data_IF_783862471564
#
_entry.id   IF_783862471564
#
_cell.length_a   1.000
_cell.length_b   1.000
_cell.length_c   1.000
_cell.angle_alpha   90.00
_cell.angle_beta   90.00
_cell.angle_gamma   90.00
#
_symmetry.space_group_name_H-M   'P 1'
#
loop_
_entity.id
_entity.type
_entity.pdbx_description
1 polymer ?
#
# COMPACT_ATOMS: atom_id res chain seq x y z
N UNK A 1 -23.59 -7.93 6.24
CA UNK A 1 -22.18 -8.59 5.79
C UNK A 1 -21.48 -9.51 6.54
N UNK A 2 -21.32 -11.05 5.93
CA UNK A 2 -20.14 -11.74 7.06
C UNK A 2 -18.66 -11.44 7.28
N UNK A 3 -18.10 -11.65 7.86
CA UNK A 3 -16.42 -11.49 7.89
C UNK A 3 -15.50 -12.13 6.57
N UNK A 4 -15.92 -13.17 6.11
CA UNK A 4 -15.66 -13.65 4.81
C UNK A 4 -15.84 -13.17 3.86
N UNK A 5 -16.86 -12.04 3.38
CA UNK A 5 -17.57 -10.78 2.34
C UNK A 5 -16.52 -9.92 2.67
N UNK A 6 -16.24 -9.75 3.98
CA UNK A 6 -15.16 -8.31 4.36
C UNK A 6 -14.12 -8.85 3.90
N UNK A 7 -13.68 -10.12 4.36
CA UNK A 7 -12.21 -10.35 3.93
C UNK A 7 -11.80 -10.42 2.39
N UNK A 8 -12.58 -11.06 1.32
CA UNK A 8 -12.74 -10.67 -0.04
C UNK A 8 -12.13 -9.21 -0.38
N UNK A 9 -12.94 -8.20 -0.11
CA UNK A 9 -13.22 -7.26 -0.54
C UNK A 9 -11.93 -6.16 -0.05
N UNK A 10 -11.78 -6.59 1.57
CA UNK A 10 -10.17 -6.00 1.87
C UNK A 10 -9.33 -6.86 1.13
N UNK A 11 -8.68 -7.96 0.24
CA UNK A 11 -8.06 -8.27 -0.19
C UNK A 11 -8.13 -8.07 -1.50
N UNK A 12 -9.21 -7.33 -1.88
CA UNK A 12 -9.03 -6.60 -3.86
C UNK A 12 -8.66 -5.56 -3.26
N UNK A 13 -8.88 -4.31 -2.36
CA UNK A 13 -8.30 -3.44 -2.26
C UNK A 13 -7.03 -3.34 -1.23
N UNK A 14 -6.27 -4.26 -0.96
CA UNK A 14 -4.96 -4.62 -0.79
C UNK A 14 -4.17 -4.97 -2.23
N UNK A 15 -4.79 -5.71 -2.68
CA UNK A 15 -3.76 -5.99 -3.92
C UNK A 15 -4.31 -5.38 -5.08
N UNK A 16 -5.11 -4.43 -5.36
CA UNK A 16 -5.46 -3.62 -6.76
C UNK A 16 -5.77 -1.98 -6.22
N UNK A 17 -5.15 -2.00 -4.62
CA UNK A 17 -5.77 -0.33 -4.82
C UNK A 17 -6.82 0.01 -4.48
N UNK A 18 -7.59 1.17 -4.11
CA UNK A 18 -8.89 1.66 -4.50
C UNK A 18 -9.77 1.27 -5.18
N UNK A 19 -10.66 0.64 -4.91
CA UNK A 19 -12.01 0.45 -6.25
C UNK A 19 -13.32 1.09 -5.76
N UNK A 20 -13.56 1.92 -6.54
CA UNK A 20 -14.76 3.02 -6.37
C UNK A 20 -16.05 2.06 -6.44
N UNK A 21 -16.27 1.23 -6.45
CA UNK A 21 -17.37 0.38 -6.41
C UNK A 21 -17.40 -0.90 -5.03
N UNK A 22 -15.95 -0.46 -4.35
CA UNK A 22 -15.95 -1.19 -2.93
C UNK A 22 -16.25 -0.30 -2.00
N UNK A 23 -15.79 1.14 -2.47
CA UNK A 23 -16.15 1.72 -1.45
C UNK A 23 -17.21 2.79 -1.02
N UNK A 24 -17.24 3.56 -0.10
CA UNK A 24 -18.33 4.38 0.36
C UNK A 24 -18.11 6.04 -0.43
N UNK A 25 -18.68 6.64 -0.72
CA UNK A 25 -18.96 7.77 -1.62
C UNK A 25 -18.44 9.19 -0.40
N UNK A 26 -18.12 9.13 0.68
CA UNK A 26 -17.39 9.66 1.84
C UNK A 26 -15.82 8.60 2.25
N UNK A 27 -15.75 8.09 1.49
CA UNK A 27 -14.40 7.31 1.96
C UNK A 27 -13.11 8.22 2.10
N UNK A 28 -12.68 7.85 3.37
CA UNK A 28 -11.39 8.07 3.46
C UNK A 28 -9.97 7.61 3.79
N UNK A 29 -8.91 7.88 3.11
CA UNK A 29 -7.64 6.97 3.10
C UNK A 29 -6.57 7.88 3.83
N UNK A 30 -6.06 7.13 5.13
CA UNK A 30 -5.32 7.89 5.76
C UNK A 30 -3.83 7.49 5.92
N UNK A 31 -2.69 8.25 5.90
CA UNK A 31 -1.10 7.55 6.25
C UNK A 31 -0.96 7.92 7.66
N UNK A 32 -1.08 6.99 8.71
CA UNK A 32 -1.19 6.92 9.80
C UNK A 32 0.54 7.34 10.44
N UNK A 33 0.46 8.26 10.16
CA UNK A 33 2.07 8.89 10.51
C UNK A 33 1.73 10.12 10.88
N UNK A 34 3.29 10.64 11.46
CA UNK A 34 3.46 12.43 11.73
C UNK A 34 4.30 13.02 9.77
N UNK A 35 2.88 14.28 10.44
CA UNK A 35 3.12 14.76 8.75
C UNK A 35 4.60 15.50 8.14
N UNK A 36 5.38 15.13 9.14
CA UNK A 36 6.67 15.53 8.53
C UNK A 36 7.50 14.42 7.67
N UNK A 37 6.76 12.88 8.37
CA UNK A 37 7.38 11.46 8.06
C UNK A 37 7.08 10.69 6.54
N UNK A 38 6.09 11.69 6.47
CA UNK A 38 5.48 11.23 5.06
C UNK A 38 4.90 12.48 4.39
N UNK A 39 4.35 12.51 2.85
CA UNK A 39 3.61 13.59 2.64
C UNK A 39 2.29 13.88 1.91
N UNK A 40 1.81 12.19 2.21
CA UNK A 40 0.40 12.07 2.71
C UNK A 40 -0.19 11.83 3.68
N UNK A 41 1.03 12.36 4.95
CA UNK A 41 0.32 12.19 5.77
C UNK A 41 0.00 13.39 6.57
N UNK A 42 -0.97 13.43 7.83
CA UNK A 42 -1.87 14.82 8.81
C UNK A 42 -2.89 14.96 8.02
N UNK A 43 -3.57 14.33 6.90
CA UNK A 43 -4.91 14.59 6.41
C UNK A 43 -5.25 13.26 5.41
N UNK A 44 -6.86 13.07 5.72
CA UNK A 44 -7.46 12.05 4.84
C UNK A 44 -7.52 12.44 3.44
N UNK A 45 -7.54 11.58 2.43
CA UNK A 45 -7.71 11.28 1.11
C UNK A 45 -8.54 10.50 0.92
N UNK A 46 -9.40 10.74 -0.53
CA UNK A 46 -10.27 10.59 -0.81
C UNK A 46 -9.82 9.49 -1.70
N UNK A 47 -11.06 9.08 -2.49
CA UNK A 47 -10.57 7.59 -3.13
C UNK A 47 -10.25 7.58 -4.39
N UNK A 48 -10.79 9.38 -5.30
CA UNK A 48 -10.14 9.77 -6.73
C UNK A 48 -8.48 9.92 -6.50
N UNK A 49 -7.82 11.01 -5.59
CA UNK A 49 -6.46 10.87 -5.04
C UNK A 49 -5.69 9.63 -4.71
N UNK A 50 -6.26 9.09 -4.23
CA UNK A 50 -5.62 7.33 -3.93
C UNK A 50 -5.17 6.93 -5.72
N UNK A 51 -6.74 7.02 -6.39
CA UNK A 51 -6.30 6.33 -7.59
C UNK A 51 -5.63 7.36 -8.48
N UNK A 52 -5.33 8.42 -8.48
CA UNK A 52 -4.62 9.09 -9.08
C UNK A 52 -2.98 9.06 -8.83
N UNK A 53 -2.49 8.74 -7.60
CA UNK A 53 -1.54 8.08 -6.87
C UNK A 53 -1.16 6.88 -7.28
N UNK A 54 -1.84 6.16 -7.26
CA UNK A 54 -1.75 4.60 -7.89
C UNK A 54 -1.54 4.64 -9.22
N UNK A 55 -2.30 5.30 -10.26
CA UNK A 55 -1.60 5.79 -11.81
C UNK A 55 -0.51 6.45 -12.15
N UNK A 56 -0.03 7.50 -11.43
CA UNK A 56 1.78 7.45 -11.07
C UNK A 56 2.83 6.86 -10.71
N UNK A 57 1.84 6.11 -9.59
CA UNK A 57 3.31 4.74 -9.05
C UNK A 57 3.42 3.77 -10.83
N UNK A 58 2.13 3.26 -11.26
CA UNK A 58 2.32 2.62 -12.30
C UNK A 58 3.20 3.21 -13.37
N UNK A 59 3.64 4.34 -13.73
CA UNK A 59 4.25 4.95 -14.45
C UNK A 59 6.08 5.14 -14.59
N UNK A 60 6.02 5.13 -12.86
CA UNK A 60 7.04 5.31 -12.03
C UNK A 60 7.83 4.06 -11.80
N UNK A 61 7.07 2.90 -11.66
CA UNK A 61 7.41 1.23 -10.74
C UNK A 61 6.78 0.60 -11.62
N UNK A 62 7.55 -0.30 -11.56
CA UNK A 62 7.30 -2.08 -12.28
C UNK A 62 7.45 -3.24 -10.99
N UNK A 63 6.80 -4.25 -11.32
CA UNK A 63 6.83 -5.11 -10.73
C UNK A 63 8.46 -5.84 -10.72
N UNK A 64 8.56 -6.38 -9.32
CA UNK A 64 9.79 -7.35 -9.51
C UNK A 64 9.96 -8.54 -10.68
N UNK A 65 11.04 -8.67 -10.78
CA UNK A 65 11.05 -10.12 -11.89
C UNK A 65 10.30 -11.19 -11.75
N UNK A 66 10.61 -11.70 -10.43
CA UNK A 66 10.02 -12.95 -9.73
C UNK A 66 8.83 -12.92 -9.53
N UNK A 67 7.90 -11.73 -9.83
CA UNK A 67 6.58 -11.53 -9.52
C UNK A 67 5.59 -11.59 -10.86
N UNK A 68 6.69 -11.63 -12.02
CA UNK A 68 6.05 -11.33 -13.81
C UNK A 68 5.84 -10.36 -13.67
N UNK A 69 5.21 -9.85 -15.05
CA UNK A 69 5.32 -8.29 -15.79
C UNK A 69 4.48 -8.07 -14.71
N UNK A 70 3.94 -6.62 -14.76
CA UNK A 70 3.22 -5.62 -14.01
C UNK A 70 3.59 -4.29 -13.69
N UNK A 71 2.52 -3.31 -13.47
CA UNK A 71 3.26 -2.13 -13.49
C UNK A 71 2.54 -1.20 -11.77
N UNK A 72 3.31 -0.86 -11.15
CA UNK A 72 2.81 -0.55 -10.02
C UNK A 72 4.08 -1.07 -9.10
N UNK A 73 3.19 -1.24 -7.42
CA UNK A 73 3.54 -2.11 -6.53
C UNK A 73 3.31 -3.53 -6.58
N UNK A 74 4.13 -4.36 -6.59
CA UNK A 74 3.10 -5.84 -6.22
C UNK A 74 3.08 -5.96 -4.41
N UNK A 75 1.89 -5.82 -4.53
CA UNK A 75 1.36 -6.59 -2.75
C UNK A 75 1.02 -8.17 -2.48
N UNK A 76 1.80 -8.38 -1.32
CA UNK A 76 1.80 -10.03 -1.10
C UNK A 76 1.12 -9.48 0.47
N UNK A 77 -0.02 -10.08 0.46
CA UNK A 77 -0.65 -10.34 1.63
C UNK A 77 -0.29 -11.30 2.60
N UNK A 78 0.45 -11.24 3.92
CA UNK A 78 0.71 -12.41 4.68
C UNK A 78 -0.06 -12.37 5.63
N UNK A 79 -0.89 -11.71 6.11
CA UNK A 79 -2.62 -12.19 7.28
C UNK A 79 -3.50 -11.37 6.91
N UNK A 80 -4.55 -11.83 7.14
CA UNK A 80 -5.93 -11.38 7.48
C UNK A 80 -6.77 -11.59 8.72
N UNK A 81 -7.14 -10.56 9.63
CA UNK A 81 -7.74 -10.53 10.76
C UNK A 81 -9.28 -9.95 10.31
N UNK A 82 -10.40 -10.58 10.42
CA UNK A 82 -11.53 -9.61 10.33
C UNK A 82 -12.52 -9.97 12.09
N UNK A 83 -13.21 -8.97 12.01
CA UNK A 83 -13.98 -8.42 13.50
C UNK A 83 -14.46 -7.45 13.49
N UNK A 84 -15.58 -8.30 13.83
CA UNK A 84 -16.59 -6.68 14.04
C UNK A 84 -16.86 -6.38 12.56
N UNK A 85 -16.62 -4.95 12.75
CA UNK A 85 -16.61 -3.91 11.17
C UNK A 85 -15.27 -3.67 10.63
N UNK A 86 -14.41 -4.93 10.84
CA UNK A 86 -13.48 -4.32 10.03
C UNK A 86 -12.06 -5.33 10.08
N UNK A 87 -11.39 -4.98 8.93
CA UNK A 87 -10.59 -6.23 8.70
C UNK A 87 -8.92 -5.96 8.90
N UNK A 88 -8.20 -6.17 9.13
CA UNK A 88 -6.80 -5.80 9.28
C UNK A 88 -6.08 -6.74 8.42
N UNK A 89 -5.16 -6.19 7.38
CA UNK A 89 -4.32 -7.03 6.47
C UNK A 89 -3.19 -6.96 7.03
N UNK A 90 -2.01 -7.34 6.53
CA UNK A 90 -0.74 -7.39 6.42
C UNK A 90 -0.21 -7.90 5.75
N UNK A 91 0.98 -6.74 4.92
CA UNK A 91 0.94 -6.91 3.80
C UNK A 91 2.56 -6.55 3.40
N UNK A 92 3.15 -6.90 2.41
CA UNK A 92 4.59 -6.64 1.88
C UNK A 92 3.87 -6.08 0.02
N UNK A 93 4.83 -4.91 0.13
CA UNK A 93 4.55 -3.95 -0.89
C UNK A 93 5.92 -4.14 -1.78
N UNK A 94 6.50 -4.64 -2.99
CA UNK A 94 7.31 -4.66 -3.83
C UNK A 94 7.32 -3.99 -5.38
N UNK A 95 8.57 -3.10 -5.84
CA UNK A 95 8.26 -2.38 -6.72
C UNK A 95 10.03 -2.23 -7.41
N UNK A 96 10.45 -1.82 -8.33
CA UNK A 96 11.44 -1.35 -9.55
C UNK A 96 11.06 -0.45 -9.74
N UNK A 97 11.89 0.35 -9.40
CA UNK A 97 11.85 2.39 -9.77
C UNK A 97 12.10 1.89 -11.48
N UNK A 98 11.74 2.43 -12.25
CA UNK A 98 12.10 2.59 -13.66
C UNK A 98 13.04 3.40 -14.19
N UNK A 99 13.49 4.47 -13.16
CA UNK A 99 14.35 5.17 -13.56
C UNK A 99 15.66 4.65 -12.95
N UNK A 100 15.77 4.20 -11.99
CA UNK A 100 16.77 2.56 -11.65
C UNK A 100 16.06 1.27 -11.22
N UNK A 101 16.79 1.16 -12.32
CA UNK A 101 16.42 -1.03 -12.70
C UNK A 101 17.25 -1.77 -11.31
N UNK A 102 18.26 -1.30 -10.77
CA UNK A 102 18.98 -1.98 -10.07
C UNK A 102 18.92 -1.62 -8.66
N UNK A 103 17.86 -0.46 -8.42
CA UNK A 103 16.59 -0.39 -7.00
C UNK A 103 15.85 -1.44 -6.81
N UNK A 104 15.64 -1.40 -5.61
CA UNK A 104 13.85 -2.31 -4.99
C UNK A 104 13.50 -1.27 -4.08
N UNK A 105 12.33 -1.37 -3.91
CA UNK A 105 11.44 -0.87 -2.68
C UNK A 105 10.53 -1.71 -2.32
N UNK A 106 10.54 -1.93 -0.70
CA UNK A 106 10.05 -3.20 -0.16
C UNK A 106 9.46 -2.50 1.12
N UNK A 107 8.29 -2.61 0.94
CA UNK A 107 8.08 -2.56 2.53
C UNK A 107 7.07 -3.05 3.30
N UNK A 108 6.68 -2.69 4.61
CA UNK A 108 5.96 -3.28 5.42
C UNK A 108 4.93 -2.53 5.34
N UNK A 109 3.56 -3.18 5.48
CA UNK A 109 2.38 -2.32 5.61
C UNK A 109 1.28 -3.32 6.24
N UNK A 110 0.47 -2.47 6.75
CA UNK A 110 -0.85 -2.56 7.89
C UNK A 110 -1.86 -1.26 7.28
N UNK A 111 -2.89 -2.16 7.28
CA UNK A 111 -3.60 -1.77 6.93
C UNK A 111 -5.30 -2.21 7.44
N UNK A 112 -6.21 -1.05 7.86
CA UNK A 112 -7.12 -1.33 8.98
C UNK A 112 -8.55 -0.77 8.12
N UNK A 113 -8.95 -1.15 7.37
CA UNK A 113 -9.99 -1.03 6.46
C UNK A 113 -11.45 -1.55 7.50
N UNK A 114 -12.08 -0.18 7.26
CA UNK A 114 -13.31 -0.50 8.05
C UNK A 114 -14.58 0.14 7.45
N UNK A 115 -15.68 -1.16 7.70
CA UNK A 115 -16.78 -1.24 6.62
C UNK A 115 -18.03 -0.35 7.47
N UNK A 116 -18.73 0.20 6.38
CA UNK A 116 -19.97 0.96 6.74
C UNK A 116 -20.93 0.34 5.72
N UNK A 117 -22.29 0.19 5.89
CA UNK A 117 -23.45 -0.18 4.59
C UNK A 117 -22.60 -1.27 3.73
N UNK A 118 -21.87 -2.26 3.87
CA UNK A 118 -21.69 -2.96 2.93
C UNK A 118 -20.15 -2.96 2.00
N UNK A 119 -19.59 -1.42 2.46
CA UNK A 119 -18.43 -1.31 1.56
C UNK A 119 -17.64 -0.61 2.51
N UNK A 120 -16.19 -0.59 2.03
CA UNK A 120 -15.04 0.23 2.63
C UNK A 120 -15.31 1.52 3.17
N UNK A 121 -15.33 2.18 4.46
CA UNK A 121 -15.77 3.50 4.40
C UNK A 121 -14.24 4.11 4.84
N UNK A 122 -13.40 3.46 5.40
CA UNK A 122 -12.15 3.92 6.02
C UNK A 122 -10.97 2.88 5.63
N UNK A 123 -9.47 3.69 5.34
CA UNK A 123 -8.38 2.75 4.70
C UNK A 123 -7.57 3.72 6.13
N UNK A 124 -6.82 3.18 6.93
CA UNK A 124 -5.93 3.45 7.75
C UNK A 124 -4.39 2.26 7.79
N UNK A 125 -3.54 3.47 7.28
CA UNK A 125 -2.41 2.53 6.64
C UNK A 125 -1.14 3.15 7.71
N UNK A 126 -0.64 1.88 8.16
CA UNK A 126 0.60 2.27 8.84
C UNK A 126 1.89 1.40 8.05
N UNK A 127 3.10 1.91 7.61
CA UNK A 127 4.09 1.94 6.84
C UNK A 127 5.16 2.01 7.35
N UNK A 128 6.72 1.70 6.94
CA UNK A 128 7.65 1.78 7.87
C UNK A 128 8.08 3.65 6.45
N UNK A 129 7.29 4.19 7.63
CA UNK A 129 7.74 6.08 6.84
C UNK A 129 9.51 6.26 6.40
N UNK A 130 10.09 5.87 7.99
CA UNK A 130 11.99 6.21 7.37
C UNK A 130 12.47 5.65 5.92
N UNK A 131 11.94 4.20 6.16
CA UNK A 131 12.23 3.42 4.60
C UNK A 131 11.82 4.30 3.45
N UNK A 132 10.69 4.61 3.46
CA UNK A 132 9.91 5.54 2.39
C UNK A 132 11.10 6.98 1.98
N UNK A 133 10.84 7.29 3.09
CA UNK A 133 12.51 8.65 3.19
C UNK A 133 12.82 8.27 2.89
N UNK A 134 14.08 7.59 2.78
CA UNK A 134 15.25 6.91 2.36
C UNK A 134 15.35 6.56 1.01
N UNK A 135 14.00 6.05 0.90
CA UNK A 135 14.26 5.94 -0.32
C UNK A 135 13.58 6.87 -1.52
N UNK A 136 12.97 7.82 -1.15
CA UNK A 136 12.24 9.18 -1.88
C UNK A 136 13.63 9.97 -2.04
N UNK A 137 14.60 9.92 -1.10
CA UNK A 137 15.91 10.66 -1.22
C UNK A 137 16.98 10.48 -2.08
N UNK A 138 16.97 8.78 -2.43
CA UNK A 138 18.03 8.52 -3.26
C UNK A 138 19.32 8.04 -2.23
N UNK A 139 18.84 7.28 -0.94
CA UNK A 139 19.97 7.02 0.22
C UNK A 139 20.50 5.72 -0.61
N UNK A 140 22.17 6.01 -1.22
CA UNK A 140 22.57 4.61 -1.47
C UNK A 140 23.00 3.64 -0.05
N UNK A 141 22.78 3.78 0.63
CA UNK A 141 22.89 2.91 2.22
C UNK A 141 21.80 2.09 1.99
N UNK A 142 20.71 2.50 2.32
CA UNK A 142 19.47 2.15 2.41
C UNK A 142 19.23 1.09 1.17
N UNK A 143 19.75 1.81 -0.41
CA UNK A 143 19.36 0.63 -1.39
C UNK A 143 20.37 -0.21 -1.28
N UNK A 144 21.97 -0.36 -1.04
CA UNK A 144 22.06 -0.95 -1.17
C UNK A 144 21.97 -2.12 0.14
N UNK A 145 21.18 -1.92 1.40
CA UNK A 145 21.18 -2.94 2.49
C UNK A 145 20.23 -3.67 2.10
N UNK A 146 19.06 -2.88 1.24
CA UNK A 146 17.99 -3.63 0.68
C UNK A 146 18.81 -4.62 0.02
N UNK A 147 19.08 -4.57 -1.18
CA UNK A 147 20.08 -5.49 -2.07
C UNK A 147 20.92 -6.55 -1.54
N UNK A 148 21.10 -6.40 -0.47
CA UNK A 148 21.94 -7.31 0.44
C UNK A 148 20.95 -8.07 0.95
N UNK A 149 19.81 -7.70 1.52
CA UNK A 149 19.23 -8.49 2.40
C UNK A 149 18.11 -9.31 1.43
N UNK A 150 18.05 -9.01 -0.09
CA UNK A 150 17.49 -9.97 -0.84
C UNK A 150 17.90 -11.29 -1.18
N UNK A 151 19.78 -10.94 -1.22
CA UNK A 151 20.61 -11.52 -1.55
C UNK A 151 20.83 -12.81 -0.63
N UNK A 152 20.59 -12.67 0.63
CA UNK A 152 20.74 -13.54 2.01
C UNK A 152 19.68 -14.14 1.96
#
# INVERSE_FOLDING_TARGET
>A
MDLDDMKRMAQTMAENGVHPGLVTDDFEYTIEAHPSSHPAAGRPHSASEILSGLERAKEMFRYPDEYGPGDGFKTIIRSMTAEDDRVVVETETHAVPRANPAGRYTNYIVAIYVFRDGKVARARIYEDTAFWQAFQRGDPEVMSEINTAVEA
#
